data_IF_098504460509
#
_entry.id   IF_098504460509
#
_cell.length_a   1.000
_cell.length_b   1.000
_cell.length_c   1.000
_cell.angle_alpha   90.00
_cell.angle_beta   90.00
_cell.angle_gamma   90.00
#
_symmetry.space_group_name_H-M   'P 1'
#
loop_
_entity.id
_entity.type
_entity.pdbx_description
1 polymer ?
#
# COMPACT_ATOMS: atom_id res chain seq x y z
N UNK A 1 -6.59 -16.51 -3.39
CA UNK A 1 -6.67 -15.12 -3.37
C UNK A 1 -5.62 -14.28 -2.78
N UNK A 2 -5.74 -13.52 -3.69
CA UNK A 2 -4.36 -12.54 -3.67
C UNK A 2 -4.80 -10.87 -2.99
N UNK A 3 -4.64 -11.56 -0.93
CA UNK A 3 -5.88 -10.44 -0.16
C UNK A 3 -4.33 -10.08 0.59
N UNK A 4 -4.25 -8.56 0.77
CA UNK A 4 -3.03 -8.15 0.94
C UNK A 4 -3.41 -7.37 2.36
N UNK A 5 -4.41 -6.48 1.99
CA UNK A 5 -4.86 -5.22 2.98
C UNK A 5 -6.17 -5.71 3.63
N UNK A 6 -6.13 -5.08 5.07
CA UNK A 6 -7.12 -5.25 5.93
C UNK A 6 -7.78 -3.97 5.86
N UNK A 7 -9.27 -4.41 6.07
CA UNK A 7 -10.42 -3.23 5.80
C UNK A 7 -10.03 -2.97 7.06
N UNK A 8 -10.62 -1.54 6.95
CA UNK A 8 -10.45 -0.55 8.24
C UNK A 8 -11.46 -0.76 9.55
N UNK A 9 -10.71 -1.13 10.81
CA UNK A 9 -11.76 -1.78 11.47
C UNK A 9 -11.58 -3.29 11.88
N UNK A 10 -10.82 -3.93 10.38
CA UNK A 10 -10.59 -6.12 10.89
C UNK A 10 -9.32 -5.67 10.98
N UNK A 11 -8.91 -6.97 11.02
CA UNK A 11 -7.62 -7.58 11.47
C UNK A 11 -7.49 -9.23 10.33
N UNK A 12 -8.32 -9.36 9.63
CA UNK A 12 -7.80 -10.54 8.24
C UNK A 12 -7.70 -9.53 6.93
N UNK A 13 -6.58 -10.27 6.29
CA UNK A 13 -6.73 -9.75 5.23
C UNK A 13 -7.60 -10.41 3.70
N UNK A 14 -8.56 -9.25 3.54
CA UNK A 14 -9.59 -9.10 2.97
C UNK A 14 -9.37 -8.47 1.23
N UNK A 15 -8.62 -7.39 1.25
CA UNK A 15 -8.72 -6.51 0.05
C UNK A 15 -7.44 -6.53 -0.82
N UNK A 16 -7.52 -6.70 -2.26
CA UNK A 16 -6.37 -6.34 -2.70
C UNK A 16 -5.71 -5.01 -2.38
N UNK A 17 -4.54 -4.35 -3.05
CA UNK A 17 -3.83 -3.37 -2.94
C UNK A 17 -4.73 -1.80 -4.14
N UNK A 18 -5.56 -2.88 -4.86
CA UNK A 18 -6.70 -1.96 -6.10
C UNK A 18 -6.12 -1.02 -6.01
N UNK A 19 -5.27 -0.83 -7.10
CA UNK A 19 -4.83 0.92 -7.49
C UNK A 19 -6.02 1.75 -8.53
N UNK A 20 -5.96 2.86 -8.34
CA UNK A 20 -6.24 3.98 -9.23
C UNK A 20 -5.36 4.58 -9.73
N UNK A 21 -5.79 4.98 -11.01
CA UNK A 21 -5.07 5.47 -12.12
C UNK A 21 -6.02 6.87 -12.66
N UNK A 22 -5.28 7.72 -12.92
CA UNK A 22 -5.86 8.98 -13.61
C UNK A 22 -4.84 9.81 -14.10
N UNK A 23 -5.52 10.61 -15.39
CA UNK A 23 -4.63 11.39 -15.98
C UNK A 23 -5.49 12.72 -16.38
N UNK A 24 -5.30 13.80 -16.22
CA UNK A 24 -5.77 15.04 -16.88
C UNK A 24 -4.61 15.40 -18.11
N UNK A 25 -5.56 15.53 -19.09
CA UNK A 25 -4.64 16.32 -20.50
C UNK A 25 -4.26 18.10 -19.92
N UNK A 26 -3.09 18.13 -20.43
CA UNK A 26 -2.60 19.63 -20.37
C UNK A 26 -2.47 20.41 -21.17
N UNK A 27 -2.60 20.47 -22.77
CA UNK A 27 -2.45 21.00 -23.37
C UNK A 27 -0.89 20.76 -23.76
N UNK A 28 -0.10 21.54 -24.05
CA UNK A 28 1.15 21.91 -24.86
C UNK A 28 1.91 21.17 -23.70
N UNK A 29 1.83 21.09 -22.32
CA UNK A 29 2.57 20.75 -21.08
C UNK A 29 2.26 19.28 -21.05
N UNK A 30 3.01 18.37 -19.92
CA UNK A 30 3.26 17.21 -19.46
C UNK A 30 1.88 17.13 -18.86
N UNK A 31 0.72 15.62 -18.87
CA UNK A 31 -0.12 15.60 -18.70
C UNK A 31 0.45 15.22 -16.95
N UNK A 32 -1.03 15.44 -15.93
CA UNK A 32 -0.81 15.53 -14.83
C UNK A 32 -1.36 13.80 -14.91
N UNK A 33 -0.40 13.15 -14.01
CA UNK A 33 -0.98 11.55 -13.71
C UNK A 33 -0.53 11.00 -12.15
N UNK A 34 -1.74 10.90 -11.96
CA UNK A 34 -2.29 10.08 -10.61
C UNK A 34 -2.31 8.46 -11.08
N UNK A 35 -1.45 7.96 -10.15
CA UNK A 35 -1.65 6.38 -10.54
C UNK A 35 -0.63 6.21 -8.65
N UNK A 36 -1.44 5.56 -7.95
CA UNK A 36 -1.73 4.60 -6.84
C UNK A 36 -2.26 3.48 -6.26
N UNK A 37 -2.16 2.82 -5.18
CA UNK A 37 -2.18 1.60 -4.06
C UNK A 37 -3.44 2.79 -3.45
N UNK A 38 -4.31 2.03 -3.27
CA UNK A 38 -5.51 2.33 -2.11
C UNK A 38 -5.26 1.82 -0.59
N UNK A 39 -3.76 0.62 -0.57
CA UNK A 39 -3.15 0.59 0.59
C UNK A 39 -2.38 2.19 1.14
N UNK A 40 -2.41 1.49 2.19
CA UNK A 40 -0.78 2.83 3.02
C UNK A 40 0.08 2.40 2.12
N UNK A 41 0.81 1.74 1.88
CA UNK A 41 2.09 1.16 1.20
C UNK A 41 2.11 0.46 0.12
N UNK A 42 2.19 0.65 -0.95
CA UNK A 42 2.51 -0.59 -2.16
C UNK A 42 3.47 -2.02 -1.66
N UNK A 43 2.85 -3.32 -1.59
CA UNK A 43 3.50 -4.01 -1.58
C UNK A 43 4.83 -4.25 -1.72
N UNK A 44 5.52 -4.04 -3.19
CA UNK A 44 6.52 -4.11 -2.81
C UNK A 44 7.87 -3.13 -2.63
N UNK A 45 6.95 -1.90 -1.80
CA UNK A 45 8.00 -0.98 -1.03
C UNK A 45 8.21 -1.84 0.09
N UNK A 46 7.46 -2.50 0.93
CA UNK A 46 7.20 -3.73 2.04
C UNK A 46 8.53 -4.86 1.83
N UNK A 47 8.18 -5.13 0.50
CA UNK A 47 9.03 -6.68 0.37
C UNK A 47 10.84 -6.05 0.52
N UNK A 48 10.84 -4.63 -0.37
CA UNK A 48 12.39 -3.89 -0.48
C UNK A 48 13.07 -3.95 0.74
N UNK A 49 11.76 -3.28 1.95
CA UNK A 49 12.49 -2.96 3.65
C UNK A 49 12.73 -4.19 4.06
N UNK A 50 12.11 -5.11 3.88
CA UNK A 50 12.09 -6.69 4.77
C UNK A 50 13.48 -7.10 3.92
N UNK A 51 13.69 -7.28 2.68
CA UNK A 51 14.54 -7.73 1.97
C UNK A 51 16.38 -7.11 2.06
N UNK A 52 15.97 -5.84 2.89
CA UNK A 52 17.07 -5.00 3.44
C UNK A 52 17.60 -5.03 4.72
N UNK A 53 16.72 -5.70 5.79
CA UNK A 53 16.46 -6.32 7.09
C UNK A 53 16.31 -5.03 7.88
N UNK A 54 15.71 -4.14 7.31
CA UNK A 54 15.85 -2.73 7.78
C UNK A 54 13.89 -2.92 8.02
N UNK A 55 13.56 -2.16 9.30
CA UNK A 55 12.25 -2.02 10.13
C UNK A 55 11.00 -1.10 9.02
N UNK A 56 10.22 -1.78 8.89
CA UNK A 56 9.05 -0.89 8.64
C UNK A 56 8.66 0.66 9.20
N UNK A 57 8.19 1.69 8.97
CA UNK A 57 7.62 2.58 9.97
C UNK A 57 6.11 2.54 10.28
N UNK A 58 5.74 3.01 11.70
CA UNK A 58 4.67 2.48 11.96
C UNK A 58 3.35 2.79 11.36
N UNK A 59 2.49 1.54 11.40
CA UNK A 59 1.68 2.18 11.02
C UNK A 59 1.21 1.61 9.31
N UNK A 60 2.05 1.38 8.62
CA UNK A 60 2.46 0.39 7.44
C UNK A 60 1.78 -1.30 7.51
N UNK A 61 1.94 -1.84 8.52
CA UNK A 61 1.63 -3.24 8.41
C UNK A 61 1.11 -3.17 9.91
N UNK A 62 0.29 -4.63 10.29
CA UNK A 62 -0.40 -5.54 10.95
C UNK A 62 0.34 -6.60 11.37
N UNK A 63 0.06 -6.66 12.71
CA UNK A 63 0.19 -7.99 13.38
C UNK A 63 -0.70 -9.22 12.79
N UNK A 64 -0.89 -10.50 13.09
CA UNK A 64 -2.32 -11.45 13.21
C UNK A 64 -3.11 -10.72 14.20
N UNK A 65 -2.60 -10.04 15.05
CA UNK A 65 -4.14 -9.91 16.12
C UNK A 65 -4.60 -8.46 16.08
N UNK A 66 -3.74 -7.79 14.58
CA UNK A 66 -4.50 -6.58 14.02
C UNK A 66 -3.81 -5.22 14.55
N UNK A 67 -3.24 -5.03 16.00
CA UNK A 67 -1.73 -3.87 15.81
C UNK A 67 -0.83 -4.13 15.47
N UNK A 68 -0.49 -2.55 14.98
CA UNK A 68 0.02 -1.66 14.11
C UNK A 68 1.26 -2.10 14.37
N UNK A 69 2.67 -2.45 13.73
CA UNK A 69 3.87 -3.24 13.62
C UNK A 69 4.77 -2.88 12.62
N UNK A 70 6.37 -2.37 12.88
CA UNK A 70 7.26 -2.29 12.35
C UNK A 70 7.98 -3.51 11.73
N UNK A 71 7.97 -4.13 12.01
CA UNK A 71 8.01 -5.88 11.90
C UNK A 71 8.19 -6.82 10.75
#
# INVERSE_FOLDING_TARGET
SASYVTPFGGKSKELGTNPLCFAIPSGKESPMVLDMATSVWARGKIMVYLARGEELPEGVFLDPEGNPTTD
#
